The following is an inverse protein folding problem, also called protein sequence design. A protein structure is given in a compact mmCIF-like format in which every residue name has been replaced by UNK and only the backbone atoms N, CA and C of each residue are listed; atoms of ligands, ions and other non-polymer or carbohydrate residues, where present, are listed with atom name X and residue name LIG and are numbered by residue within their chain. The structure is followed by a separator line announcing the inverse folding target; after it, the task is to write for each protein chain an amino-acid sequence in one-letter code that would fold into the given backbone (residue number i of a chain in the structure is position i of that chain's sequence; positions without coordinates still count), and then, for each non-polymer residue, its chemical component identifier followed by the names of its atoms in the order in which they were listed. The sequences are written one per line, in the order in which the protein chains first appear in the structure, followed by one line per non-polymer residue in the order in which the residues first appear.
data_IF_187094834856
#
_entry.id   IF_187094834856
#
_cell.length_a   1.000
_cell.length_b   1.000
_cell.length_c   1.000
_cell.angle_alpha   90.00
_cell.angle_beta   90.00
_cell.angle_gamma   90.00
#
_symmetry.space_group_name_H-M   'P 1'
#
loop_
_entity.id
_entity.type
_entity.pdbx_description
1 polymer ?
#
# COMPACT_ATOMS: atom_id res chain seq x y z
N UNK A 1 18.29 -13.32 15.27
CA UNK A 1 16.75 -12.94 15.21
C UNK A 1 16.13 -12.12 14.16
N UNK A 2 16.21 -13.20 12.69
CA UNK A 2 15.61 -12.49 11.43
C UNK A 2 13.73 -12.07 11.93
N UNK A 3 13.64 -10.59 11.31
CA UNK A 3 12.94 -10.58 11.01
C UNK A 3 12.07 -10.60 9.75
N UNK A 4 12.54 -11.86 8.89
CA UNK A 4 12.01 -12.28 8.01
C UNK A 4 11.17 -12.98 7.64
N UNK A 5 10.74 -13.68 8.57
CA UNK A 5 9.52 -14.56 8.31
C UNK A 5 8.14 -13.78 9.44
N UNK A 6 8.20 -12.88 9.94
CA UNK A 6 6.91 -12.24 10.19
C UNK A 6 6.31 -11.40 9.14
N UNK A 7 4.89 -11.93 9.43
CA UNK A 7 3.70 -10.90 8.68
C UNK A 7 4.13 -9.63 9.55
N UNK A 8 3.27 -8.61 7.94
CA UNK A 8 3.00 -7.37 9.16
C UNK A 8 1.98 -7.05 10.36
N UNK A 9 1.38 -7.63 10.56
CA UNK A 9 0.41 -7.95 11.70
C UNK A 9 1.58 -8.46 12.68
N UNK A 10 2.24 -9.32 12.79
CA UNK A 10 2.81 -9.40 13.63
C UNK A 10 4.21 -8.44 13.96
N UNK A 11 4.48 -7.75 13.20
CA UNK A 11 5.48 -5.78 12.74
C UNK A 11 4.61 -5.15 13.58
N UNK A 12 3.49 -4.86 13.10
CA UNK A 12 3.01 -3.77 13.43
C UNK A 12 1.59 -3.89 14.03
N UNK A 13 1.01 -4.51 14.25
CA UNK A 13 -0.22 -4.99 14.63
C UNK A 13 -1.16 -4.39 13.87
N UNK A 14 -2.59 -4.57 14.92
CA UNK A 14 -3.83 -4.24 13.69
C UNK A 14 -4.37 -2.90 14.72
N UNK A 15 -4.99 -1.47 14.10
CA UNK A 15 -5.14 -1.52 12.69
C UNK A 15 -3.43 -0.73 11.90
N UNK A 16 -2.36 -1.02 12.44
CA UNK A 16 -1.34 -0.22 11.82
C UNK A 16 -0.88 -1.17 10.77
N UNK A 17 -1.22 -2.15 10.38
CA UNK A 17 -1.13 -3.36 9.15
C UNK A 17 -1.82 -3.03 8.19
N UNK A 18 -2.66 -2.69 8.10
CA UNK A 18 -3.99 -2.10 7.72
C UNK A 18 -3.68 -0.64 6.94
N UNK A 19 -2.83 0.11 7.55
CA UNK A 19 -2.71 1.99 7.13
C UNK A 19 -1.44 1.19 6.24
N UNK A 20 0.00 0.72 6.90
CA UNK A 20 0.79 0.35 6.35
C UNK A 20 -0.04 -0.02 4.46
N UNK A 21 -0.82 -0.78 4.46
CA UNK A 21 -1.30 -1.56 3.19
C UNK A 21 -1.81 -0.26 2.43
N UNK A 22 -2.57 0.31 2.71
CA UNK A 22 -2.77 1.40 2.15
C UNK A 22 -2.39 2.57 2.04
N UNK A 23 -1.29 2.76 2.67
CA UNK A 23 -0.37 4.03 2.55
C UNK A 23 0.51 3.27 1.02
N UNK A 24 1.60 2.07 1.56
CA UNK A 24 2.33 1.55 -0.03
C UNK A 24 1.56 1.78 -1.16
N UNK A 25 0.51 1.09 -1.29
CA UNK A 25 -0.75 1.22 -2.45
C UNK A 25 -0.76 2.90 -2.36
N UNK A 26 -0.92 3.83 -1.74
CA UNK A 26 -1.26 5.10 -2.43
C UNK A 26 -0.01 5.69 -3.26
N UNK A 27 1.32 5.49 -2.21
CA UNK A 27 2.46 5.92 -2.73
C UNK A 27 3.13 5.28 -4.41
N UNK A 28 2.68 3.92 -4.24
CA UNK A 28 3.07 3.25 -5.03
C UNK A 28 2.52 3.23 -6.23
N UNK A 29 0.91 3.90 -6.16
CA UNK A 29 0.56 4.46 -7.11
C UNK A 29 1.16 5.72 -8.19
N UNK A 30 1.88 6.33 -7.45
CA UNK A 30 2.28 7.72 -7.59
C UNK A 30 3.41 7.50 -9.32
N UNK A 31 3.54 8.50 -10.07
CA UNK A 31 4.18 8.04 -10.91
C UNK A 31 5.94 8.53 -11.01
N UNK A 32 6.63 7.51 -11.24
CA UNK A 32 7.99 7.22 -10.79
C UNK A 32 8.27 7.49 -9.12
N UNK A 33 6.98 6.48 -8.71
CA UNK A 33 7.28 5.98 -7.09
C UNK A 33 8.25 5.03 -6.96
N UNK A 34 9.32 5.29 -5.94
CA UNK A 34 10.19 4.43 -5.42
C UNK A 34 9.96 2.84 -5.68
N UNK A 35 10.23 2.14 -6.28
CA UNK A 35 10.68 0.45 -6.00
C UNK A 35 9.79 -0.30 -4.60
N UNK A 36 10.13 0.68 -3.19
CA UNK A 36 10.68 -0.04 -2.26
C UNK A 36 8.98 0.07 -1.79
N UNK A 37 7.60 0.38 -2.57
CA UNK A 37 6.53 0.49 -1.98
C UNK A 37 5.79 -0.96 -2.59
N UNK A 38 6.38 -1.52 -3.37
CA UNK A 38 5.88 -2.00 -4.30
C UNK A 38 6.23 -3.40 -3.40
N UNK A 39 7.72 -3.49 -3.24
CA UNK A 39 8.67 -4.14 -2.65
C UNK A 39 7.96 -4.71 -1.28
N UNK A 40 7.71 -3.61 -0.06
CA UNK A 40 6.60 -3.93 0.86
C UNK A 40 5.61 -4.49 0.73
N UNK A 41 4.69 -4.17 -0.27
CA UNK A 41 3.72 -4.80 -1.03
C UNK A 41 3.57 -6.51 -1.20
N UNK A 42 4.92 -7.03 -2.01
CA UNK A 42 5.12 -7.99 -2.18
C UNK A 42 5.61 -8.88 -0.89
N UNK A 43 6.42 -7.78 0.08
CA UNK A 43 7.20 -8.66 1.24
C UNK A 43 5.71 -9.26 2.30
N UNK A 44 4.79 -8.58 2.41
CA UNK A 44 4.06 -8.28 3.31
C UNK A 44 2.19 -8.38 3.01
N UNK A 45 1.79 -8.39 1.86
CA UNK A 45 0.81 -8.20 1.14
C UNK A 45 0.34 -9.17 -0.37
N UNK A 46 1.61 -9.84 -0.25
CA UNK A 46 1.20 -10.67 -1.34
C UNK A 46 1.90 -9.84 -2.47
N UNK A 47 1.88 -9.15 -2.63
CA UNK A 47 2.06 -8.02 -3.85
C UNK A 47 0.53 -7.44 -4.32
N UNK A 48 -0.39 -7.37 -3.51
CA UNK A 48 -1.79 -6.73 -3.50
C UNK A 48 -1.93 -5.42 -3.31
N UNK A 49 -2.61 -5.15 -3.33
CA UNK A 49 -2.84 -3.48 -3.57
C UNK A 49 -4.14 -3.49 -2.62
N UNK A 50 -4.27 -2.63 -1.64
CA UNK A 50 -5.58 -2.27 -1.46
C UNK A 50 -5.91 -1.91 -1.95
N UNK A 51 -7.83 -2.50 -3.04
CA UNK A 51 -8.79 -2.27 -3.27
C UNK A 51 -9.11 -1.03 -3.00
N UNK A 52 -9.23 -0.68 -1.31
CA UNK A 52 -10.29 0.39 -1.11
C UNK A 52 -9.27 1.49 -1.13
N UNK A 53 -8.13 1.79 -0.86
CA UNK A 53 -7.24 2.62 -1.52
C UNK A 53 -7.38 3.22 -3.26
N UNK A 54 -6.98 2.01 -4.08
CA UNK A 54 -7.15 2.19 -5.34
C UNK A 54 -8.44 2.95 -6.23
N UNK A 55 -9.85 2.29 -5.23
CA UNK A 55 -11.13 3.04 -5.49
C UNK A 55 -11.04 4.21 -5.27
N UNK A 56 -10.46 5.01 -4.04
CA UNK A 56 -10.37 6.06 -3.59
C UNK A 56 -9.84 6.97 -4.50
N UNK A 57 -8.33 6.69 -5.23
CA UNK A 57 -7.37 6.70 -6.00
C UNK A 57 -8.13 7.29 -7.09
N UNK A 58 -8.92 6.36 -7.87
CA UNK A 58 -9.82 6.66 -8.76
C UNK A 58 -10.71 7.66 -9.05
N UNK A 59 -11.31 7.71 -7.75
CA UNK A 59 -12.67 8.66 -7.70
C UNK A 59 -11.87 10.16 -7.70
N UNK A 60 -11.02 9.97 -6.69
CA UNK A 60 -10.05 11.68 -6.86
C UNK A 60 -9.79 12.22 -8.41
N UNK A 61 -9.51 11.68 -9.24
CA UNK A 61 -8.39 11.40 -10.36
C UNK A 61 -9.67 11.82 -11.13
N UNK A 62 -10.77 10.87 -11.25
CA UNK A 62 -12.06 11.09 -12.16
C UNK A 62 -12.53 12.82 -11.16
N UNK A 63 -12.09 13.65 -10.41
CA UNK A 63 -13.20 14.38 -9.88
C UNK A 63 -11.61 15.55 -10.30
N UNK A 64 -10.49 15.67 -10.72
CA UNK A 64 -9.56 16.77 -11.36
C UNK A 64 -10.05 16.46 -12.62
N UNK A 65 -10.31 15.47 -13.39
CA UNK A 65 -10.20 15.50 -15.03
C UNK A 65 -11.43 16.36 -14.92
N UNK A 66 -11.81 16.96 -14.22
CA UNK A 66 -13.13 18.27 -14.50
C UNK A 66 -12.74 19.26 -13.91
N UNK A 67 -11.46 20.33 -14.68
CA UNK A 67 -11.17 21.57 -14.76
C UNK A 67 -10.76 21.96 -15.86
#
# INVERSE_FOLDING_TARGET
MAINDKSAQEIFGSPDDMKLHSSMTLFGQVENADPVFAEVLNKYFGGLFDSRTLRIIEKNVEDDSIQ
#
